data_IF_573059355852
#
_entry.id   IF_573059355852
#
_cell.length_a   1.000
_cell.length_b   1.000
_cell.length_c   1.000
_cell.angle_alpha   90.00
_cell.angle_beta   90.00
_cell.angle_gamma   90.00
#
_symmetry.space_group_name_H-M   'P 1'
#
loop_
_entity.id
_entity.type
_entity.pdbx_description
1 polymer ?
#
# COMPACT_ATOMS: atom_id res chain seq x y z
N UNK A 1 5.16 -21.59 11.38
CA UNK A 1 5.66 -20.89 10.65
C UNK A 1 6.10 -19.21 11.67
N UNK A 2 7.21 -18.88 11.18
CA UNK A 2 7.51 -17.15 11.49
C UNK A 2 6.75 -15.94 11.31
N UNK A 3 5.95 -15.84 12.29
CA UNK A 3 5.06 -14.36 12.15
C UNK A 3 6.17 -13.66 11.53
N UNK A 4 6.73 -12.88 12.12
CA UNK A 4 7.92 -11.89 11.60
C UNK A 4 8.55 -12.01 9.87
N UNK A 5 8.49 -13.24 9.36
CA UNK A 5 8.72 -13.83 8.26
C UNK A 5 7.90 -13.20 7.54
N UNK A 6 6.67 -14.12 7.51
CA UNK A 6 5.17 -13.32 6.94
C UNK A 6 5.01 -12.42 6.28
N UNK A 7 5.19 -11.62 8.00
CA UNK A 7 5.02 -10.06 7.70
C UNK A 7 6.02 -9.49 6.83
N UNK A 8 7.39 -9.46 6.96
CA UNK A 8 8.34 -9.41 6.01
C UNK A 8 8.41 -9.73 4.27
N UNK A 9 7.99 -10.99 3.87
CA UNK A 9 7.60 -11.50 2.96
C UNK A 9 6.23 -10.78 2.15
N UNK A 10 5.15 -10.45 3.22
CA UNK A 10 4.08 -9.81 2.32
C UNK A 10 4.30 -7.85 2.56
N UNK A 11 4.13 -7.13 3.71
CA UNK A 11 4.15 -5.89 3.88
C UNK A 11 5.55 -5.20 3.64
N UNK A 12 6.49 -5.67 3.79
CA UNK A 12 7.90 -5.08 3.57
C UNK A 12 7.75 -5.46 1.95
N UNK A 13 8.05 -6.53 1.53
CA UNK A 13 7.95 -6.95 0.14
C UNK A 13 7.05 -5.84 -0.84
N UNK A 14 5.98 -5.82 -0.37
CA UNK A 14 4.81 -4.79 -1.09
C UNK A 14 5.60 -3.06 -0.92
N UNK A 15 5.92 -2.79 0.10
CA UNK A 15 6.40 -1.22 -0.02
C UNK A 15 7.96 -1.03 -0.25
N UNK A 16 8.84 -2.55 -0.12
CA UNK A 16 9.95 -2.26 -1.16
C UNK A 16 9.78 -2.11 -2.47
N UNK A 17 8.46 -2.98 -2.85
CA UNK A 17 8.38 -2.48 -4.58
C UNK A 17 7.43 -1.44 -4.76
N UNK A 18 7.20 -0.49 -3.80
CA UNK A 18 6.53 0.56 -3.70
C UNK A 18 7.61 1.51 -4.00
N UNK A 19 8.91 1.76 -3.63
CA UNK A 19 9.81 2.07 -3.28
C UNK A 19 10.65 2.17 -4.44
N UNK A 20 10.73 1.04 -5.21
CA UNK A 20 11.46 0.92 -6.64
C UNK A 20 10.34 1.02 -8.12
N UNK A 21 9.05 1.23 -7.66
CA UNK A 21 7.90 1.20 -8.22
C UNK A 21 7.66 1.91 -9.29
N UNK A 22 7.98 1.57 -10.72
CA UNK A 22 7.94 1.93 -12.47
C UNK A 22 6.89 2.69 -12.46
N UNK A 23 5.76 2.19 -11.47
CA UNK A 23 3.96 2.57 -12.02
C UNK A 23 3.88 4.17 -11.16
N UNK A 24 4.29 3.42 -10.00
CA UNK A 24 3.98 4.62 -8.74
C UNK A 24 4.56 6.23 -9.57
N UNK A 25 3.35 6.95 -9.86
CA UNK A 25 4.24 8.37 -10.80
C UNK A 25 2.62 8.79 -9.62
N UNK A 26 3.29 10.28 -9.45
CA UNK A 26 2.52 11.19 -8.61
C UNK A 26 2.22 12.66 -9.86
N UNK A 27 1.85 11.24 -11.04
CA UNK A 27 1.62 12.71 -12.28
C UNK A 27 0.43 12.78 -12.74
N UNK A 28 -0.76 12.19 -12.25
CA UNK A 28 -2.04 12.64 -12.56
C UNK A 28 -2.53 13.48 -11.67
N UNK A 29 -2.84 14.49 -12.50
CA UNK A 29 -3.20 15.94 -10.98
C UNK A 29 -4.81 15.97 -11.38
N UNK A 30 -5.40 14.98 -11.37
CA UNK A 30 -7.17 14.80 -11.22
C UNK A 30 -7.18 13.68 -10.09
N UNK A 31 -6.27 12.67 -10.25
CA UNK A 31 -6.57 11.63 -9.16
C UNK A 31 -6.21 12.71 -7.75
N UNK A 32 -5.38 13.72 -7.68
CA UNK A 32 -5.78 14.64 -6.39
C UNK A 32 -6.30 15.60 -6.72
N UNK A 33 -7.19 16.36 -5.39
CA UNK A 33 -7.75 17.26 -5.41
C UNK A 33 -6.89 17.91 -4.47
N UNK A 34 -6.99 19.67 -4.99
CA UNK A 34 -6.26 20.33 -3.66
C UNK A 34 -4.90 20.97 -4.31
N UNK A 35 -4.71 20.42 -5.45
CA UNK A 35 -3.37 21.33 -5.97
C UNK A 35 -2.91 22.64 -6.46
N UNK A 36 -2.04 22.88 -6.22
CA UNK A 36 -1.93 24.14 -6.80
C UNK A 36 -1.80 24.24 -8.72
N UNK A 37 -2.12 24.90 -9.07
CA UNK A 37 -1.61 24.85 -10.90
C UNK A 37 -0.14 24.84 -11.04
N UNK A 38 0.35 25.53 -10.65
CA UNK A 38 1.97 25.53 -10.13
C UNK A 38 2.33 24.29 -9.98
N UNK A 39 2.02 23.60 -8.58
CA UNK A 39 2.29 22.39 -8.47
C UNK A 39 2.14 21.25 -9.31
N UNK A 40 0.78 21.20 -9.94
CA UNK A 40 0.67 20.12 -11.50
C UNK A 40 1.22 20.46 -12.24
N UNK A 41 1.82 21.97 -12.38
CA UNK A 41 2.61 21.78 -13.43
C UNK A 41 4.05 21.42 -13.70
N UNK A 42 4.68 21.56 -12.42
CA UNK A 42 5.47 20.83 -11.92
C UNK A 42 5.37 19.33 -11.75
N UNK A 43 4.85 18.61 -11.76
CA UNK A 43 4.31 17.32 -11.45
C UNK A 43 4.12 16.67 -12.65
N UNK A 44 3.72 17.39 -13.70
CA UNK A 44 3.63 16.88 -15.51
C UNK A 44 4.84 16.88 -15.72
N UNK A 45 5.74 17.31 -15.58
CA UNK A 45 7.35 18.02 -16.33
C UNK A 45 8.44 16.78 -15.70
N UNK A 46 8.15 16.02 -14.67
CA UNK A 46 8.92 14.71 -14.13
C UNK A 46 8.46 13.30 -14.57
N UNK A 47 9.32 13.27 -15.65
CA UNK A 47 9.18 12.11 -16.72
C UNK A 47 9.15 10.79 -15.99
N UNK A 48 8.19 10.18 -16.47
CA UNK A 48 8.50 8.60 -16.22
C UNK A 48 9.66 8.10 -16.72
N UNK A 49 9.87 8.61 -17.63
CA UNK A 49 11.64 7.91 -17.90
C UNK A 49 13.07 8.16 -17.60
N UNK A 50 12.74 9.56 -17.27
CA UNK A 50 14.32 10.11 -16.12
C UNK A 50 14.10 9.19 -14.96
N UNK A 51 13.11 8.59 -14.16
CA UNK A 51 12.93 7.90 -12.68
C UNK A 51 13.08 6.21 -13.56
N UNK A 52 13.16 5.75 -14.54
CA UNK A 52 13.09 4.58 -14.51
C UNK A 52 14.30 3.69 -14.51
N UNK A 53 15.62 4.20 -14.45
CA UNK A 53 16.59 3.79 -14.15
C UNK A 53 16.91 3.86 -12.59
N UNK A 54 16.49 4.85 -11.90
CA UNK A 54 17.13 4.75 -10.26
C UNK A 54 16.06 4.40 -9.98
N UNK A 55 14.97 3.96 -10.08
CA UNK A 55 13.60 3.31 -9.50
C UNK A 55 14.15 1.88 -9.48
N UNK A 56 14.33 0.76 -11.10
CA UNK A 56 15.19 -0.42 -11.08
C UNK A 56 15.72 -0.75 -10.45
N UNK A 57 16.85 0.31 -10.24
CA UNK A 57 17.83 -0.04 -9.48
C UNK A 57 17.68 -0.22 -7.67
N UNK A 58 16.65 0.79 -7.23
CA UNK A 58 16.17 0.21 -6.27
C UNK A 58 15.17 -1.16 -5.75
N UNK A 59 13.98 -1.37 -7.10
CA UNK A 59 13.95 -2.47 -7.03
C UNK A 59 14.96 -3.47 -6.95
N UNK A 60 15.40 -3.63 -7.34
CA UNK A 60 16.54 -4.54 -7.21
C UNK A 60 17.31 -5.62 -6.44
N UNK A 61 17.87 -4.09 -5.77
CA UNK A 61 18.68 -3.88 -4.70
C UNK A 61 17.91 -4.20 -3.18
N UNK A 62 16.58 -3.54 -3.22
CA UNK A 62 16.14 -3.94 -2.72
C UNK A 62 15.03 -4.97 -2.00
N UNK A 63 14.53 -5.76 -3.51
CA UNK A 63 14.77 -6.92 -3.46
C UNK A 63 15.66 -7.97 -3.07
N UNK A 64 16.53 -7.94 -3.11
CA UNK A 64 17.56 -8.93 -3.23
C UNK A 64 18.86 -8.73 -1.64
N UNK A 65 18.28 -7.34 -1.16
CA UNK A 65 18.61 -6.95 -0.03
C UNK A 65 17.29 -8.38 0.86
N UNK A 66 16.13 -7.70 1.06
CA UNK A 66 15.57 -8.48 1.52
C UNK A 66 15.15 -10.08 1.38
N UNK A 67 15.34 -10.33 0.64
CA UNK A 67 15.75 -12.20 0.15
C UNK A 67 17.05 -12.06 1.32
N UNK A 68 18.35 -11.25 0.99
CA UNK A 68 19.32 -11.87 2.28
C UNK A 68 19.06 -12.08 3.17
N UNK A 69 18.40 -10.60 4.27
CA UNK A 69 17.47 -10.67 5.27
C UNK A 69 16.80 -11.53 6.12
N UNK A 70 15.76 -11.70 5.28
CA UNK A 70 15.41 -12.88 5.58
C UNK A 70 15.62 -14.63 5.33
N UNK A 71 16.37 -15.18 4.49
CA UNK A 71 17.32 -15.97 4.28
C UNK A 71 18.37 -16.12 5.86
N UNK A 72 18.90 -15.10 6.23
CA UNK A 72 19.82 -15.17 7.53
C UNK A 72 19.12 -15.07 8.41
N UNK A 73 18.13 -14.40 8.58
CA UNK A 73 17.15 -14.59 9.95
C UNK A 73 16.26 -15.91 10.02
N UNK A 74 16.15 -16.89 8.74
CA UNK A 74 15.51 -18.32 8.99
C UNK A 74 16.89 -19.25 9.33
N UNK A 75 17.97 -18.65 8.42
CA UNK A 75 18.92 -19.43 9.40
C UNK A 75 19.39 -19.64 11.01
N UNK A 76 19.11 -18.19 11.31
CA UNK A 76 19.47 -17.96 12.57
C UNK A 76 18.30 -18.63 13.66
N UNK A 77 17.20 -18.52 12.85
CA UNK A 77 15.71 -19.16 13.93
C UNK A 77 16.35 -20.97 13.72
N UNK A 78 16.82 -21.58 13.09
CA UNK A 78 16.84 -22.98 12.31
C UNK A 78 18.08 -23.42 13.57
N UNK A 79 19.33 -22.57 13.36
CA UNK A 79 20.35 -22.34 14.38
C UNK A 79 20.60 -22.35 15.96
N UNK A 80 19.07 -21.92 16.29
CA UNK A 80 18.85 -22.07 17.90
C UNK A 80 19.38 -20.19 18.44
N UNK A 81 19.81 -19.68 17.54
CA UNK A 81 20.71 -18.41 18.03
C UNK A 81 19.70 -17.17 18.35
N UNK A 82 18.82 -17.06 17.76
CA UNK A 82 17.83 -16.08 18.11
C UNK A 82 16.40 -16.78 18.77
N UNK A 83 16.10 -16.44 20.13
CA UNK A 83 14.84 -16.31 20.23
C UNK A 83 14.09 -15.03 20.35
N UNK A 84 13.53 -14.80 19.46
CA UNK A 84 12.39 -13.85 19.75
C UNK A 84 11.19 -14.55 21.38
N UNK A 85 11.06 -13.97 21.90
CA UNK A 85 9.85 -14.11 23.30
C UNK A 85 8.95 -13.98 22.57
N UNK A 86 8.49 -14.03 21.26
CA UNK A 86 6.97 -14.17 21.37
C UNK A 86 6.55 -14.41 22.63
N UNK A 87 5.77 -13.42 23.49
CA UNK A 87 4.84 -13.93 24.54
C UNK A 87 3.51 -15.25 23.77
N UNK A 88 3.95 -16.31 24.69
CA UNK A 88 2.85 -17.62 24.13
C UNK A 88 2.08 -17.64 24.77
N UNK A 89 1.53 -16.02 25.25
CA UNK A 89 0.25 -15.80 25.97
C UNK A 89 -0.50 -15.18 25.27
N UNK A 90 -1.13 -16.38 24.40
CA UNK A 90 -2.62 -16.24 23.85
C UNK A 90 -2.31 -16.88 22.22
N UNK A 91 -1.87 -18.14 22.71
CA UNK A 91 -2.48 -19.05 21.66
C UNK A 91 -4.22 -18.81 21.57
N UNK A 92 -3.81 -17.97 20.53
CA UNK A 92 -5.50 -17.53 19.33
C UNK A 92 -6.11 -18.82 19.85
N UNK A 93 -6.93 -19.45 20.31
CA UNK A 93 -7.47 -20.89 19.86
C UNK A 93 -8.36 -20.11 18.74
N UNK A 94 -7.52 -20.65 17.58
CA UNK A 94 -8.13 -20.93 16.15
C UNK A 94 -8.61 -22.84 17.05
N UNK A 95 -10.24 -22.02 17.80
CA UNK A 95 -11.00 -23.01 18.23
C UNK A 95 -10.61 -23.95 16.80
N UNK A 96 -9.63 -25.09 16.83
CA UNK A 96 -9.22 -26.50 16.53
C UNK A 96 -11.02 -26.78 15.83
N UNK A 97 -11.36 -26.05 14.62
CA UNK A 97 -12.32 -26.59 13.72
C UNK A 97 -12.02 -28.10 13.70
N UNK A 98 -12.56 -29.25 14.56
CA UNK A 98 -11.92 -30.31 14.55
C UNK A 98 -12.63 -31.15 13.26
N UNK A 99 -12.44 -30.53 11.89
CA UNK A 99 -12.52 -31.15 10.12
C UNK A 99 -11.47 -31.79 10.01
N UNK A 100 -12.10 -32.94 9.93
CA UNK A 100 -10.80 -34.06 9.14
C UNK A 100 -10.80 -33.26 7.20
N UNK A 101 -9.41 -32.53 7.83
CA UNK A 101 -8.86 -31.85 6.76
C UNK A 101 -7.98 -32.57 5.94
N UNK A 102 -7.55 -33.83 6.17
CA UNK A 102 -6.64 -34.50 5.40
C UNK A 102 -7.37 -34.86 4.00
N UNK A 103 -8.63 -34.63 3.44
CA UNK A 103 -9.44 -34.80 2.15
C UNK A 103 -9.48 -33.78 1.60
N UNK A 104 -9.22 -32.35 2.23
CA UNK A 104 -9.82 -31.25 1.54
C UNK A 104 -9.05 -31.38 -0.02
N UNK A 105 -9.82 -31.19 -0.86
CA UNK A 105 -9.14 -30.92 -2.16
C UNK A 105 -8.45 -29.48 -2.13
N UNK A 106 -7.15 -29.37 -2.32
CA UNK A 106 -6.76 -27.82 -2.46
C UNK A 106 -6.93 -27.08 -3.53
N UNK A 107 -6.49 -27.83 -4.52
CA UNK A 107 -6.75 -27.19 -6.14
C UNK A 107 -7.48 -26.45 -6.09
N UNK A 108 -9.09 -26.36 -5.89
CA UNK A 108 -9.66 -25.24 -6.08
C UNK A 108 -9.53 -23.91 -5.60
N UNK A 109 -9.05 -23.91 -4.02
CA UNK A 109 -8.47 -22.81 -3.74
C UNK A 109 -7.57 -21.89 -4.91
N UNK A 110 -6.32 -23.16 -5.20
CA UNK A 110 -5.10 -22.32 -5.85
C UNK A 110 -5.80 -22.02 -6.86
N UNK A 111 -6.67 -22.65 -7.87
CA UNK A 111 -7.80 -21.78 -9.21
C UNK A 111 -8.15 -20.50 -9.04
N UNK A 112 -8.87 -20.35 -7.30
CA UNK A 112 -9.57 -19.14 -7.38
C UNK A 112 -8.52 -18.11 -6.83
N UNK A 113 -7.67 -18.45 -6.28
CA UNK A 113 -6.67 -17.36 -5.72
C UNK A 113 -5.76 -16.92 -7.27
N UNK A 114 -5.26 -17.70 -8.21
CA UNK A 114 -4.90 -17.94 -9.32
C UNK A 114 -6.09 -16.97 -10.49
N UNK A 115 -7.33 -17.05 -10.18
CA UNK A 115 -8.29 -16.38 -10.90
C UNK A 115 -8.40 -14.79 -10.28
N UNK A 116 -8.26 -14.90 -9.03
CA UNK A 116 -8.11 -13.55 -8.16
C UNK A 116 -7.37 -12.68 -8.58
N UNK A 117 -6.20 -13.22 -8.59
CA UNK A 117 -4.69 -12.73 -9.23
C UNK A 117 -4.95 -12.17 -10.51
N UNK A 118 -5.63 -12.58 -11.75
CA UNK A 118 -5.94 -11.84 -13.03
C UNK A 118 -6.87 -11.06 -13.20
N UNK A 119 -8.24 -11.34 -11.93
CA UNK A 119 -8.97 -10.45 -11.59
C UNK A 119 -8.07 -8.63 -11.47
N UNK A 120 -7.79 -8.66 -10.27
CA UNK A 120 -7.42 -8.12 -10.05
C UNK A 120 -5.86 -7.28 -11.30
N UNK A 121 -5.05 -7.91 -11.57
CA UNK A 121 -4.37 -7.65 -13.24
C UNK A 121 -5.15 -6.22 -14.25
N UNK A 122 -6.54 -7.34 -14.28
CA UNK A 122 -7.27 -7.27 -15.53
C UNK A 122 -7.72 -5.60 -14.83
N UNK A 123 -8.37 -5.72 -13.26
CA UNK A 123 -8.65 -4.17 -12.77
C UNK A 123 -8.14 -3.35 -12.70
N UNK A 124 -6.60 -3.56 -12.30
CA UNK A 124 -5.53 -2.60 -11.87
C UNK A 124 -4.63 -1.86 -13.41
N UNK A 125 -4.86 -2.74 -14.20
CA UNK A 125 -4.05 -2.07 -15.76
C UNK A 125 -4.58 -1.35 -16.59
N UNK A 126 -4.01 -0.32 -17.08
CA UNK A 126 -4.48 1.01 -17.42
C UNK A 126 -5.03 0.12 -19.31
N UNK A 127 -5.78 -0.36 -19.43
CA UNK A 127 -5.72 -0.90 -20.59
C UNK A 127 -5.99 0.07 -21.66
N UNK A 128 -7.11 1.28 -21.20
CA UNK A 128 -7.21 1.99 -22.24
C UNK A 128 -5.61 2.99 -22.96
N UNK A 129 -5.56 3.94 -21.47
CA UNK A 129 -4.07 4.16 -22.18
C UNK A 129 -2.59 3.57 -22.34
N UNK A 130 -2.78 2.12 -21.70
CA UNK A 130 -1.45 1.89 -22.06
C UNK A 130 -1.45 1.17 -23.96
N UNK A 131 -2.73 0.29 -23.88
CA UNK A 131 -3.28 -0.31 -24.68
C UNK A 131 -3.85 0.07 -25.93
N UNK A 132 -4.42 1.21 -26.25
CA UNK A 132 -5.67 1.90 -26.35
C UNK A 132 -6.76 0.67 -26.74
N UNK A 133 -6.88 -0.44 -25.47
CA UNK A 133 -8.15 -1.54 -25.16
C UNK A 133 -9.19 -0.60 -24.64
N UNK A 134 -10.27 -0.49 -25.70
CA UNK A 134 -11.85 0.27 -24.71
C UNK A 134 -12.41 -1.15 -24.70
N UNK A 135 -12.55 -2.23 -25.12
CA UNK A 135 -13.51 -3.59 -24.68
C UNK A 135 -14.25 -2.97 -23.15
N UNK A 136 -13.39 -3.12 -22.56
CA UNK A 136 -13.98 -3.12 -20.92
C UNK A 136 -14.53 -1.79 -20.28
N UNK A 137 -14.25 -1.01 -21.28
CA UNK A 137 -15.04 0.62 -20.92
C UNK A 137 -16.38 0.46 -21.36
N UNK A 138 -16.31 -0.02 -22.63
CA UNK A 138 -17.92 -0.22 -23.16
C UNK A 138 -18.38 -1.47 -22.38
N UNK A 139 -17.66 -2.52 -22.23
CA UNK A 139 -19.03 -3.76 -21.33
C UNK A 139 -19.45 -3.13 -20.01
N UNK A 140 -18.47 -2.06 -19.56
CA UNK A 140 -18.71 -1.44 -18.40
C UNK A 140 -20.01 -0.65 -18.58
N UNK A 141 -19.95 0.58 -19.84
CA UNK A 141 -21.27 1.43 -20.19
C UNK A 141 -22.73 0.38 -20.29
N UNK A 142 -22.08 -1.08 -21.11
CA UNK A 142 -23.41 -1.64 -21.19
C UNK A 142 -23.86 -2.17 -20.08
N UNK A 143 -23.16 -2.67 -19.20
CA UNK A 143 -23.73 -3.28 -17.93
C UNK A 143 -24.31 -2.41 -17.13
N UNK A 144 -23.65 -1.17 -16.66
CA UNK A 144 -24.29 0.26 -16.05
C UNK A 144 -25.81 0.83 -17.01
N UNK A 145 -25.67 0.13 -18.07
CA UNK A 145 -27.12 0.63 -19.04
C UNK A 145 -28.27 -0.49 -18.83
N UNK A 146 -27.61 -1.37 -18.35
CA UNK A 146 -29.01 -2.96 -18.41
C UNK A 146 -30.46 -1.75 -17.20
N UNK A 147 -31.60 -1.92 -17.72
CA UNK A 147 -32.91 -1.59 -17.24
C UNK A 147 -33.69 -2.13 -17.20
N UNK A 148 -34.47 -2.24 -16.35
CA UNK A 148 -36.22 -2.82 -16.21
C UNK A 148 -37.00 -1.02 -15.93
N UNK A 149 -37.55 -1.20 -17.04
CA UNK A 149 -38.59 0.37 -17.34
C UNK A 149 -37.02 1.47 -17.06
N UNK A 150 -37.61 2.43 -16.42
CA UNK A 150 -36.57 3.78 -16.15
C UNK A 150 -35.61 3.23 -15.19
N UNK A 151 -35.73 2.53 -14.34
CA UNK A 151 -34.69 1.88 -13.44
C UNK A 151 -33.54 0.93 -14.08
N UNK A 152 -32.55 1.84 -13.77
CA UNK A 152 -31.22 1.00 -13.86
C UNK A 152 -30.63 0.30 -13.27
N UNK A 153 -30.59 -1.04 -13.40
CA UNK A 153 -30.30 -1.83 -12.56
C UNK A 153 -28.67 -1.79 -11.35
N UNK A 154 -27.80 -2.51 -12.40
CA UNK A 154 -26.55 -1.82 -11.90
C UNK A 154 -25.99 -0.77 -10.92
N UNK A 155 -26.67 0.14 -12.24
CA UNK A 155 -26.15 2.02 -11.77
C UNK A 155 -26.40 2.17 -10.78
N UNK A 156 -27.95 1.83 -10.27
CA UNK A 156 -28.48 2.24 -8.87
C UNK A 156 -28.12 1.55 -7.62
N UNK A 157 -27.69 -0.04 -7.49
CA UNK A 157 -27.48 -1.06 -6.71
C UNK A 157 -25.91 -0.63 -6.26
N UNK A 158 -24.96 -0.47 -7.30
CA UNK A 158 -23.80 0.13 -6.90
C UNK A 158 -23.15 1.46 -6.70
N UNK A 159 -24.21 2.31 -6.93
CA UNK A 159 -24.49 3.66 -6.99
C UNK A 159 -23.44 4.34 -7.85
N UNK A 160 -22.85 4.17 -9.14
CA UNK A 160 -22.12 4.83 -9.81
C UNK A 160 -20.36 4.49 -9.51
N UNK A 161 -20.20 3.63 -8.26
CA UNK A 161 -19.06 3.45 -7.68
C UNK A 161 -18.14 1.69 -8.51
N UNK A 162 -18.80 1.52 -9.29
CA UNK A 162 -18.43 0.17 -10.17
C UNK A 162 -17.55 1.13 -11.27
N UNK A 163 -15.86 0.59 -11.62
CA UNK A 163 -15.44 0.99 -12.02
C UNK A 163 -14.79 -0.08 -13.16
N UNK A 164 -15.00 0.07 -14.64
CA UNK A 164 -14.44 -0.82 -15.58
C UNK A 164 -13.24 -1.51 -14.85
N UNK A 165 -12.53 -2.58 -15.59
CA UNK A 165 -11.40 -2.70 -15.58
C UNK A 165 -10.48 -2.28 -16.17
N UNK A 166 -9.36 -1.99 -16.04
CA UNK A 166 -8.21 -1.17 -15.94
C UNK A 166 -8.34 0.46 -15.53
N UNK A 167 -9.57 0.70 -14.27
CA UNK A 167 -9.75 1.72 -13.72
C UNK A 167 -10.09 1.79 -12.39
N UNK A 168 -9.12 0.20 -11.84
CA UNK A 168 -9.29 0.21 -10.44
C UNK A 168 -8.45 0.80 -9.47
N UNK A 169 -7.60 1.65 -10.23
CA UNK A 169 -6.39 2.64 -9.55
C UNK A 169 -6.84 3.70 -8.98
N UNK A 170 -7.91 4.23 -9.40
CA UNK A 170 -8.65 5.74 -9.36
C UNK A 170 -9.50 5.13 -7.82
N UNK A 171 -9.97 6.30 -7.21
CA UNK A 171 -9.98 6.66 -5.86
C UNK A 171 -11.77 6.06 -6.16
N UNK A 172 -12.63 5.13 -4.89
CA UNK A 172 -13.70 4.64 -5.18
C UNK A 172 -13.81 3.21 -5.80
N UNK A 173 -12.89 3.19 -6.12
CA UNK A 173 -12.41 1.20 -6.78
C UNK A 173 -13.13 0.93 -5.23
N UNK A 174 -12.35 0.40 -4.48
CA UNK A 174 -12.59 -0.38 -3.31
C UNK A 174 -14.13 -1.04 -3.39
N UNK A 175 -15.32 -0.60 -3.83
CA UNK A 175 -16.39 -1.54 -4.46
C UNK A 175 -16.57 -2.40 -4.77
N UNK A 176 -15.73 -1.95 -6.45
CA UNK A 176 -15.11 -3.05 -7.41
C UNK A 176 -14.60 -4.30 -6.78
N UNK A 177 -13.42 -3.97 -5.57
CA UNK A 177 -12.80 -5.26 -5.27
C UNK A 177 -13.73 -6.24 -4.07
N UNK A 178 -14.43 -5.17 -3.18
CA UNK A 178 -15.37 -5.72 -2.21
C UNK A 178 -16.36 -6.77 -2.77
N UNK A 179 -17.12 -6.21 -4.13
CA UNK A 179 -17.98 -6.95 -4.65
C UNK A 179 -17.38 -8.25 -5.46
N UNK A 180 -15.77 -8.49 -5.89
CA UNK A 180 -15.26 -9.40 -6.68
C UNK A 180 -15.07 -10.46 -5.10
N UNK A 181 -14.61 -9.79 -3.68
CA UNK A 181 -14.12 -10.94 -3.22
C UNK A 181 -15.47 -11.92 -2.62
N UNK A 182 -16.56 -10.28 -2.00
CA UNK A 182 -17.93 -11.37 -1.66
C UNK A 182 -18.50 -12.77 -2.89
N UNK A 183 -18.32 -12.50 -4.30
CA UNK A 183 -18.36 -13.49 -4.93
C UNK A 183 -17.54 -14.43 -4.87
N UNK A 184 -16.40 -14.44 -4.50
CA UNK A 184 -15.55 -15.29 -4.58
C UNK A 184 -15.69 -15.78 -2.60
N UNK A 185 -15.81 -15.46 -1.81
CA UNK A 185 -16.22 -16.41 -0.91
C UNK A 185 -17.58 -16.84 -1.02
N UNK A 186 -18.87 -16.78 -2.13
CA UNK A 186 -19.55 -17.71 -2.77
C UNK A 186 -19.83 -18.81 -3.35
N UNK A 187 -19.12 -18.81 -4.10
CA UNK A 187 -18.18 -19.67 -4.96
C UNK A 187 -17.63 -20.03 -4.18
N UNK A 188 -16.95 -20.18 -2.96
CA UNK A 188 -16.08 -20.94 -2.13
C UNK A 188 -17.28 -22.04 -1.48
N UNK A 189 -18.35 -21.14 -1.45
CA UNK A 189 -19.06 -21.77 -0.36
C UNK A 189 -20.11 -22.90 -0.75
N UNK A 190 -20.18 -22.80 -2.38
CA UNK A 190 -21.13 -23.61 -3.58
C UNK A 190 -20.08 -24.59 -3.47
N UNK A 191 -18.70 -24.35 -3.91
CA UNK A 191 -17.43 -25.64 -3.99
C UNK A 191 -17.29 -26.73 -3.21
N UNK A 192 -17.01 -26.27 -1.65
CA UNK A 192 -16.93 -26.66 -0.48
C UNK A 192 -18.08 -27.06 0.34
N UNK A 193 -19.39 -26.32 -0.66
CA UNK A 193 -20.84 -27.30 0.06
C UNK A 193 -21.14 -26.45 1.72
N UNK A 194 -20.48 -25.45 2.10
CA UNK A 194 -20.30 -25.09 3.41
C UNK A 194 -21.58 -24.48 3.50
N UNK A 195 -22.55 -24.53 4.94
CA UNK A 195 -23.88 -24.19 4.66
C UNK A 195 -23.53 -23.11 5.32
N UNK A 196 -25.37 -22.38 5.25
CA UNK A 196 -25.07 -20.64 5.01
C UNK A 196 -24.35 -20.54 6.61
N UNK A 197 -25.51 -20.65 7.41
CA UNK A 197 -25.09 -21.06 8.78
C UNK A 197 -23.75 -20.40 9.11
N UNK A 198 -22.87 -21.20 8.42
CA UNK A 198 -21.15 -21.70 8.60
C UNK A 198 -20.86 -20.38 8.29
N UNK A 199 -21.06 -20.34 7.00
CA UNK A 199 -20.60 -19.53 6.14
C UNK A 199 -20.70 -17.77 6.87
N UNK A 200 -22.24 -17.61 7.32
CA UNK A 200 -21.98 -16.37 8.18
C UNK A 200 -21.65 -16.15 9.48
N UNK A 201 -21.43 -17.63 10.15
CA UNK A 201 -20.80 -17.96 11.84
C UNK A 201 -19.12 -17.64 11.74
N UNK A 202 -18.76 -17.94 10.56
CA UNK A 202 -16.88 -17.45 9.71
C UNK A 202 -16.94 -16.60 9.97
N UNK A 203 -18.02 -15.66 9.23
CA UNK A 203 -17.88 -14.15 8.20
C UNK A 203 -17.98 -13.41 9.64
N UNK A 204 -19.07 -13.73 10.80
CA UNK A 204 -18.61 -12.88 11.96
C UNK A 204 -17.28 -12.94 12.55
N UNK A 205 -17.48 -14.51 13.16
CA UNK A 205 -16.67 -14.71 13.68
C UNK A 205 -14.76 -13.86 13.44
N UNK A 206 -14.74 -13.79 12.08
CA UNK A 206 -13.75 -13.04 11.33
C UNK A 206 -13.58 -11.52 11.60
N UNK A 207 -14.99 -11.30 11.36
CA UNK A 207 -15.32 -9.48 11.81
C UNK A 207 -14.74 -9.10 13.06
N UNK A 208 -15.16 -10.37 13.99
CA UNK A 208 -15.08 -9.48 15.56
C UNK A 208 -13.57 -9.61 15.94
N UNK A 209 -12.99 -10.95 15.93
CA UNK A 209 -11.50 -10.28 15.64
C UNK A 209 -10.74 -9.41 14.53
N UNK A 210 -11.28 -8.54 13.93
CA UNK A 210 -10.69 -7.45 13.13
C UNK A 210 -11.36 -5.97 14.09
N UNK A 211 -12.06 -6.31 15.10
CA UNK A 211 -12.62 -4.82 15.32
C UNK A 211 -11.56 -4.08 16.24
N UNK A 212 -10.62 -4.73 16.77
CA UNK A 212 -9.59 -3.68 17.70
C UNK A 212 -8.24 -3.60 16.38
N UNK A 213 -8.18 -3.58 15.12
CA UNK A 213 -7.91 -3.37 14.28
C UNK A 213 -8.37 -2.03 13.28
N UNK A 214 -9.67 -2.35 13.54
CA UNK A 214 -10.50 -1.53 12.79
C UNK A 214 -10.58 0.27 13.66
N UNK A 215 -10.43 -0.39 15.12
CA UNK A 215 -10.46 1.05 15.89
C UNK A 215 -9.09 1.79 15.91
N UNK A 216 -7.99 0.74 15.83
CA UNK A 216 -6.70 1.39 15.74
C UNK A 216 -6.12 2.21 14.28
N UNK A 217 -6.85 1.81 13.58
CA UNK A 217 -7.02 2.75 11.72
C UNK A 217 -7.65 3.87 11.88
N UNK A 218 -9.23 3.94 12.32
CA UNK A 218 -9.69 5.15 12.89
C UNK A 218 -8.99 6.05 13.77
N UNK A 219 -8.02 5.52 15.07
CA UNK A 219 -7.79 6.36 15.43
C UNK A 219 -6.94 7.28 14.45
N UNK A 220 -5.97 6.44 13.63
CA UNK A 220 -4.86 6.73 13.02
C UNK A 220 -5.06 7.85 11.84
N UNK A 221 -6.15 7.44 11.31
CA UNK A 221 -7.15 8.47 10.24
C UNK A 221 -7.54 9.80 11.10
N UNK A 222 -7.52 9.93 12.23
CA UNK A 222 -8.06 10.56 13.22
C UNK A 222 -6.90 11.61 13.45
N UNK A 223 -5.75 11.24 13.58
CA UNK A 223 -4.58 11.97 13.37
C UNK A 223 -4.47 12.54 12.33
N UNK A 224 -4.26 11.78 10.89
CA UNK A 224 -3.93 12.22 9.34
C UNK A 224 -5.24 13.44 9.47
N UNK A 225 -6.61 13.29 9.71
CA UNK A 225 -7.31 14.43 9.38
C UNK A 225 -6.88 15.59 9.85
N UNK A 226 -6.84 15.34 11.33
CA UNK A 226 -6.54 16.68 12.02
C UNK A 226 -5.00 17.19 11.37
N UNK A 227 -3.87 16.51 11.15
CA UNK A 227 -2.75 17.25 10.97
C UNK A 227 -3.13 17.76 9.53
N UNK A 228 -3.82 16.90 8.49
CA UNK A 228 -4.12 17.46 7.53
C UNK A 228 -4.72 18.84 7.14
N UNK A 229 -5.72 19.09 8.05
CA UNK A 229 -7.20 20.03 8.10
C UNK A 229 -6.42 21.26 8.84
N UNK A 230 -5.28 21.07 9.91
CA UNK A 230 -4.73 22.44 10.44
C UNK A 230 -2.95 22.55 9.70
N UNK A 231 -2.90 22.09 8.25
CA UNK A 231 -2.00 22.71 7.85
C UNK A 231 -0.27 22.16 8.55
N UNK A 232 -0.29 21.50 9.25
CA UNK A 232 1.06 21.19 9.89
C UNK A 232 2.35 21.48 9.35
N UNK A 233 2.44 20.53 8.40
CA UNK A 233 3.17 20.31 7.12
C UNK A 233 3.63 21.53 6.28
N UNK A 234 2.75 21.81 5.61
CA UNK A 234 2.57 23.35 5.45
C UNK A 234 3.68 24.25 6.44
N UNK A 235 3.49 24.25 7.39
CA UNK A 235 3.87 25.38 8.03
C UNK A 235 5.40 24.95 8.52
N UNK A 236 5.95 23.83 8.37
CA UNK A 236 7.21 23.33 8.27
C UNK A 236 7.56 23.42 7.35
N UNK A 237 7.13 23.20 5.85
CA UNK A 237 7.88 23.64 4.78
C UNK A 237 7.74 24.96 4.13
N UNK A 238 7.24 26.04 4.92
CA UNK A 238 7.54 27.37 5.08
C UNK A 238 8.08 27.60 6.29
N UNK A 239 8.60 27.40 7.01
CA UNK A 239 9.78 27.83 7.74
C UNK A 239 10.92 27.49 7.43
N UNK A 240 11.53 26.24 6.70
CA UNK A 240 12.32 25.79 6.30
C UNK A 240 12.48 26.29 5.16
N UNK A 241 11.62 26.66 4.11
CA UNK A 241 11.85 27.46 2.65
C UNK A 241 12.59 28.78 3.00
N UNK A 242 12.15 29.49 4.30
CA UNK A 242 12.66 30.56 4.36
C UNK A 242 13.61 30.62 5.28
N UNK A 243 14.01 29.63 6.09
CA UNK A 243 15.37 29.20 6.63
C UNK A 243 16.34 29.32 5.34
N UNK A 244 17.75 29.92 5.84
CA UNK A 244 19.19 29.54 5.41
C UNK A 244 19.49 28.17 5.13
N UNK A 245 18.52 27.17 5.97
CA UNK A 245 19.04 25.96 5.27
C UNK A 245 17.93 25.70 3.77
N UNK A 246 17.32 26.40 3.76
CA UNK A 246 16.16 26.36 2.26
C UNK A 246 15.71 24.41 2.08
N UNK A 247 14.78 24.75 1.10
CA UNK A 247 14.60 23.03 0.71
C UNK A 247 15.76 22.52 -0.08
N UNK A 248 16.03 21.23 0.44
CA UNK A 248 17.30 20.44 0.34
C UNK A 248 16.86 19.17 0.12
N UNK A 249 17.82 18.54 -0.33
CA UNK A 249 17.54 16.65 0.10
C UNK A 249 17.48 16.52 1.26
N UNK A 250 18.03 16.91 2.49
CA UNK A 250 18.05 16.97 3.61
C UNK A 250 16.94 17.00 4.38
N UNK A 251 16.57 18.17 3.65
CA UNK A 251 15.04 19.01 4.40
C UNK A 251 14.30 18.22 4.03
N UNK A 252 13.97 18.16 2.69
CA UNK A 252 13.33 17.44 2.41
C UNK A 252 12.86 16.14 2.94
N UNK A 253 13.82 15.29 2.92
CA UNK A 253 14.11 14.06 3.61
C UNK A 253 13.01 13.90 4.86
N UNK A 254 13.57 14.72 5.76
CA UNK A 254 13.34 15.37 6.92
C UNK A 254 11.31 15.06 6.89
N UNK A 255 11.10 16.92 6.12
CA UNK A 255 10.00 16.98 6.17
C UNK A 255 8.98 15.46 5.71
N UNK A 256 9.47 15.16 4.42
CA UNK A 256 8.69 13.86 3.92
C UNK A 256 8.55 12.41 5.26
N UNK A 257 9.78 12.62 6.13
CA UNK A 257 9.83 11.45 6.77
C UNK A 257 8.68 11.68 8.31
N UNK A 258 8.36 13.09 8.71
CA UNK A 258 7.55 13.60 9.54
C UNK A 258 6.36 13.27 8.98
N UNK A 259 5.86 14.28 8.27
CA UNK A 259 4.59 14.26 7.02
C UNK A 259 4.02 12.50 6.74
N UNK A 260 5.42 11.45 6.25
CA UNK A 260 4.58 9.81 6.11
C UNK A 260 4.28 9.53 7.66
N UNK A 261 4.97 10.00 8.55
CA UNK A 261 4.78 9.44 10.24
C UNK A 261 3.60 9.90 10.35
N UNK A 262 2.44 11.10 10.05
CA UNK A 262 1.79 11.74 10.28
C UNK A 262 0.45 11.33 9.11
N UNK A 263 0.96 11.72 7.64
CA UNK A 263 -0.30 11.02 6.68
C UNK A 263 0.34 9.53 6.32
N UNK A 264 -0.05 8.10 6.71
CA UNK A 264 0.18 7.05 6.29
C UNK A 264 -0.66 6.68 5.35
N UNK A 265 -1.93 7.20 4.65
CA UNK A 265 -2.45 7.13 3.44
C UNK A 265 -1.74 7.83 2.52
N UNK A 266 -1.66 7.10 1.43
CA UNK A 266 -0.58 7.45 0.12
C UNK A 266 -1.07 8.65 -0.30
N UNK A 267 -2.91 8.46 -0.65
CA UNK A 267 -3.67 10.15 -1.03
C UNK A 267 -3.32 11.26 0.28
N UNK A 268 -3.77 11.25 0.98
CA UNK A 268 -3.49 12.81 1.79
C UNK A 268 -2.16 13.01 2.26
N UNK A 269 -0.88 12.01 2.19
CA UNK A 269 0.46 11.78 2.34
C UNK A 269 0.66 13.38 0.66
N UNK A 270 0.10 12.41 -0.46
CA UNK A 270 0.83 13.34 -1.80
C UNK A 270 0.25 14.35 -1.12
N UNK A 271 -0.97 14.72 -1.38
CA UNK A 271 -2.03 16.26 -1.48
C UNK A 271 -1.59 17.39 0.13
N UNK A 272 -1.23 16.54 1.74
CA UNK A 272 -0.45 17.19 2.72
C UNK A 272 0.98 18.01 2.60
N UNK A 273 1.75 16.52 1.94
CA UNK A 273 3.47 16.89 2.42
C UNK A 273 4.04 16.86 0.78
N UNK A 274 3.60 16.22 -0.34
CA UNK A 274 4.41 15.85 -1.57
C UNK A 274 4.53 17.07 -2.37
N UNK A 275 2.71 17.39 -2.66
CA UNK A 275 2.47 18.73 -2.93
C UNK A 275 2.76 20.17 -2.81
N UNK A 276 2.85 20.56 -1.23
CA UNK A 276 3.69 21.67 -1.05
C UNK A 276 5.24 21.42 -0.74
N UNK A 277 5.54 20.10 -0.82
CA UNK A 277 7.14 20.34 -0.44
C UNK A 277 7.67 20.75 -2.00
N UNK A 278 6.85 20.33 -3.29
CA UNK A 278 7.33 20.03 -4.99
C UNK A 278 6.88 21.97 -4.97
N UNK A 279 6.10 22.49 -4.44
CA UNK A 279 5.88 23.58 -4.99
C UNK A 279 7.02 24.80 -3.79
N UNK A 280 7.64 24.28 -3.18
CA UNK A 280 8.41 25.17 -2.70
C UNK A 280 9.82 24.90 -3.45
N UNK A 281 9.81 23.73 -4.08
CA UNK A 281 11.00 23.58 -4.52
C UNK A 281 11.59 24.93 -5.79
N UNK A 282 12.74 25.30 -5.94
CA UNK A 282 13.42 26.51 -6.29
C UNK A 282 13.64 25.66 -7.74
N UNK A 283 14.48 25.07 -7.59
CA UNK A 283 15.29 24.02 -8.57
C UNK A 283 14.61 23.01 -9.46
N UNK A 284 14.24 23.53 -10.71
CA UNK A 284 12.85 22.15 -11.60
C UNK A 284 14.19 21.33 -11.59
N UNK A 285 15.51 21.36 -12.42
CA UNK A 285 16.34 20.21 -12.35
C UNK A 285 16.19 19.25 -11.46
N UNK A 286 16.10 19.27 -10.27
CA UNK A 286 16.21 18.66 -8.84
C UNK A 286 14.71 18.02 -8.73
N UNK A 287 13.53 18.38 -9.46
CA UNK A 287 11.99 18.05 -9.38
C UNK A 287 12.00 16.31 -8.69
N UNK A 288 12.57 15.75 -10.03
CA UNK A 288 12.57 13.93 -9.99
C UNK A 288 13.24 13.26 -8.95
N UNK A 289 14.48 13.52 -8.54
CA UNK A 289 15.08 13.45 -7.62
C UNK A 289 14.76 13.54 -5.83
N UNK A 290 13.39 14.95 -5.82
CA UNK A 290 12.69 15.23 -4.70
C UNK A 290 11.34 14.16 -5.01
N UNK A 291 10.69 13.99 -6.10
CA UNK A 291 9.80 12.62 -6.45
C UNK A 291 10.55 11.55 -5.65
N UNK A 292 11.57 11.40 -5.88
CA UNK A 292 12.14 9.88 -5.39
C UNK A 292 12.79 9.84 -3.99
N UNK A 293 12.72 10.82 -3.54
CA UNK A 293 12.83 11.02 -1.83
C UNK A 293 12.04 10.64 -1.43
N UNK A 294 11.02 11.60 -2.28
CA UNK A 294 9.18 11.54 -1.38
C UNK A 294 9.18 10.19 -1.19
N UNK A 295 9.36 8.93 -2.26
CA UNK A 295 8.87 7.77 -2.50
C UNK A 295 9.54 7.05 -1.90
N UNK A 296 10.88 7.39 -2.03
CA UNK A 296 11.72 6.10 -0.92
C UNK A 296 11.24 6.33 0.70
N UNK A 297 11.45 7.40 1.10
CA UNK A 297 10.92 7.97 2.33
C UNK A 297 9.75 7.25 2.90
N UNK A 298 8.73 7.70 2.29
CA UNK A 298 7.20 7.22 2.33
C UNK A 298 7.14 5.67 2.81
N UNK A 299 7.97 4.44 1.46
CA UNK A 299 7.60 3.71 1.32
C UNK A 299 8.85 2.75 3.03
N UNK A 300 10.32 3.36 3.15
CA UNK A 300 10.83 3.37 4.60
C UNK A 300 10.21 3.42 5.66
N UNK A 301 9.55 4.72 6.16
CA UNK A 301 8.09 4.79 6.72
C UNK A 301 7.37 4.00 7.10
N UNK A 302 6.73 3.49 6.15
CA UNK A 302 5.82 2.25 6.09
C UNK A 302 6.15 1.14 6.50
N UNK A 303 7.15 0.34 6.59
CA UNK A 303 7.70 -0.98 7.07
C UNK A 303 8.54 -0.30 8.09
N UNK A 304 7.82 0.72 9.79
CA UNK A 304 8.85 1.41 10.29
C UNK A 304 7.58 1.60 11.37
N UNK A 305 7.29 2.57 10.46
CA UNK A 305 6.10 3.72 11.51
C UNK A 305 5.04 2.87 12.26
N UNK A 306 4.88 3.70 13.15
CA UNK A 306 3.62 3.26 14.19
C UNK A 306 2.71 3.53 14.03
N UNK A 307 2.27 4.49 13.03
CA UNK A 307 1.31 4.80 12.27
C UNK A 307 0.61 4.06 10.67
N UNK A 308 1.92 3.40 10.35
CA UNK A 308 1.69 2.91 9.05
C UNK A 308 0.22 1.57 9.19
N UNK A 309 -0.62 1.93 8.52
CA UNK A 309 -2.02 1.45 8.21
C UNK A 309 -1.38 -0.42 7.73
N UNK A 310 -0.90 -0.45 7.08
CA UNK A 310 -0.63 -2.00 6.62
C UNK A 310 0.04 -2.71 7.68
N UNK A 311 1.36 -2.08 8.12
CA UNK A 311 2.38 -2.45 9.13
C UNK A 311 1.20 -2.91 10.00
N UNK A 312 0.32 -1.81 10.77
CA UNK A 312 -0.65 -1.77 12.16
C UNK A 312 -1.49 -3.20 11.93
N UNK A 313 -2.09 -3.58 10.87
CA UNK A 313 -2.82 -4.69 10.59
C UNK A 313 -2.52 -5.98 10.50
N UNK A 314 -1.35 -5.63 9.84
CA UNK A 314 -0.32 -7.03 9.97
C UNK A 314 -0.17 -8.04 10.98
N UNK A 315 0.75 -6.59 12.13
CA UNK A 315 1.21 -7.13 13.76
C UNK A 315 -0.54 -7.58 14.19
N UNK A 316 -1.51 -6.72 14.31
CA UNK A 316 -2.76 -6.69 15.05
C UNK A 316 -3.03 -8.36 14.44
N UNK A 317 -2.81 -8.74 13.53
CA UNK A 317 -3.48 -9.60 12.52
C UNK A 317 -3.01 -11.30 13.57
N UNK A 318 -1.38 -10.72 13.24
CA UNK A 318 -1.03 -11.82 13.54
C UNK A 318 -0.56 -11.79 15.25
N UNK A 319 -0.71 -11.06 15.76
CA UNK A 319 -0.80 -10.61 17.41
C UNK A 319 0.70 -10.58 17.99
N UNK A 320 1.50 -9.88 16.89
CA UNK A 320 3.04 -9.64 16.99
C UNK A 320 3.24 -8.01 17.96
N UNK A 321 4.14 -8.24 18.93
CA UNK A 321 4.20 -6.78 19.31
C UNK A 321 4.78 -5.74 18.50
N UNK A 322 4.52 -4.51 18.59
CA UNK A 322 5.56 -3.81 17.61
C UNK A 322 6.83 -3.31 18.23
N UNK A 323 6.70 -3.26 18.92
CA UNK A 323 8.59 -3.17 19.55
C UNK A 323 9.01 -4.18 19.10
N UNK A 324 8.86 -5.82 18.81
CA UNK A 324 9.51 -7.17 18.89
C UNK A 324 9.69 -6.63 17.34
N UNK A 325 8.57 -5.94 16.50
CA UNK A 325 8.96 -6.19 14.76
C UNK A 325 9.89 -5.35 14.97
N UNK A 326 10.12 -3.81 15.72
CA UNK A 326 11.09 -2.82 15.57
C UNK A 326 12.70 -3.39 15.70
N UNK A 327 12.61 -4.35 16.92
CA UNK A 327 14.00 -4.85 17.04
C UNK A 327 13.83 -5.67 15.81
N UNK A 328 13.51 -6.33 15.20
CA UNK A 328 13.54 -7.29 13.79
C UNK A 328 14.05 -6.55 13.17
N UNK A 329 13.44 -5.48 12.20
CA UNK A 329 13.23 -4.63 11.21
C UNK A 329 14.11 -4.10 11.08
N UNK A 330 14.92 -3.26 12.12
CA UNK A 330 15.64 -1.72 11.90
C UNK A 330 16.98 -1.88 11.54
N UNK A 331 17.82 -2.87 11.45
CA UNK A 331 18.82 -3.32 10.68
C UNK A 331 18.54 -3.10 9.22
N UNK A 332 17.57 -4.08 8.38
CA UNK A 332 16.94 -3.83 7.35
C UNK A 332 16.56 -2.49 6.89
N UNK A 333 16.01 -1.33 7.65
CA UNK A 333 15.48 -0.44 7.44
C UNK A 333 16.68 0.64 7.26
N UNK A 334 17.69 0.48 7.79
CA UNK A 334 19.04 1.38 8.13
C UNK A 334 19.92 0.88 6.99
N UNK A 335 20.21 -0.88 6.35
CA UNK A 335 20.77 -1.09 4.99
C UNK A 335 20.02 -0.53 4.15
N UNK A 336 18.55 -0.37 3.75
CA UNK A 336 17.54 -0.01 2.64
C UNK A 336 17.85 1.64 2.41
N UNK A 337 17.86 2.32 3.40
CA UNK A 337 18.37 3.59 3.76
C UNK A 337 19.61 4.28 3.46
N UNK A 338 20.44 3.50 3.80
CA UNK A 338 21.56 3.82 2.94
C UNK A 338 21.98 3.14 1.27
N UNK A 339 20.79 2.55 0.82
CA UNK A 339 20.89 2.26 -0.57
C UNK A 339 20.14 3.18 -0.88
N UNK A 340 18.99 3.71 -0.51
CA UNK A 340 18.22 4.93 -0.61
C UNK A 340 18.69 6.71 -0.94
N UNK A 341 20.20 6.46 0.17
CA UNK A 341 20.65 7.34 -0.27
C UNK A 341 21.94 7.75 -0.94
N UNK A 342 22.54 6.27 -1.54
CA UNK A 342 23.33 6.36 -2.37
C UNK A 342 23.07 6.69 -3.87
N UNK A 343 21.55 6.23 -3.98
CA UNK A 343 20.83 6.39 -5.38
C UNK A 343 20.27 8.11 -5.45
N UNK A 344 19.92 8.18 -4.45
CA UNK A 344 19.56 9.53 -4.23
C UNK A 344 21.00 10.83 -4.27
N UNK A 345 21.86 10.18 -4.12
CA UNK A 345 23.27 11.09 -4.38
C UNK A 345 23.72 11.32 -5.64
N UNK A 346 23.84 9.69 -6.13
CA UNK A 346 23.90 9.64 -7.05
C UNK A 346 22.94 10.36 -8.42
N UNK A 347 21.56 10.54 -8.23
CA UNK A 347 20.79 11.60 -8.95
C UNK A 347 21.05 12.73 -9.13
N UNK A 348 21.37 13.47 -7.93
CA UNK A 348 21.57 14.87 -7.43
C UNK A 348 23.15 15.66 -7.91
N UNK A 349 24.27 14.28 -8.53
CA UNK A 349 25.22 14.67 -9.27
C UNK A 349 25.27 14.71 -10.75
N UNK A 350 24.32 14.00 -11.34
CA UNK A 350 23.75 13.79 -13.03
C UNK A 350 23.46 15.22 -13.13
#
# INVERSE_FOLDING_TARGET
>A
YDKLVAISSTIVSMLVGFIGGIFVTFRDPNSYYGYSATTIEKMTDISNTSLLLPKLILLVLGIALLIFFIKKHIKNVNDKKVKYELNESNEVSVSEVKGDYKNIKTWPIIVMLSVILVILILGYLPWNTLFGIKCFDKFNEWLLGIKIGEFTIFSNIVSGNMYAFGNWASLGSYMSIIITLILFILIIKFVYKIKFDETVHNFVNGSKKMVGTVFLVILTYAILVSTYNHSFISTIITWVSESKLGINLVTASIISAIGSLLHTDLYYTVAGVYSPLISAVSDESMLATYAMTFQSIYGIVGIIGPTSFLLIVALKYLDVPYTSWVKYIWRFVLMLLLIVILVLLVMALI
#
